data_IF_120486137784
#
_entry.id   IF_120486137784
#
_cell.length_a   1.000
_cell.length_b   1.000
_cell.length_c   1.000
_cell.angle_alpha   90.00
_cell.angle_beta   90.00
_cell.angle_gamma   90.00
#
_symmetry.space_group_name_H-M   'P 1'
#
loop_
_entity.id
_entity.type
_entity.pdbx_description
1 polymer ?
#
# COMPACT_ATOMS: atom_id res chain seq x y z
N UNK A 1 -4.25 12.75 14.29
CA UNK A 1 -4.28 11.18 13.68
C UNK A 1 -5.27 11.26 12.45
N UNK A 2 -4.83 11.38 11.39
CA UNK A 2 -5.49 11.33 10.04
C UNK A 2 -5.78 9.88 9.83
N UNK A 3 -6.97 9.11 10.40
CA UNK A 3 -7.68 8.06 10.17
C UNK A 3 -8.74 7.89 8.59
N UNK A 4 -8.49 6.96 8.16
CA UNK A 4 -9.49 6.60 6.60
C UNK A 4 -10.85 7.14 7.35
N UNK A 5 -11.57 6.48 8.61
CA UNK A 5 -12.71 7.29 8.82
C UNK A 5 -13.14 8.82 8.52
N UNK A 6 -11.80 9.79 8.98
CA UNK A 6 -11.79 11.20 8.73
C UNK A 6 -11.98 11.42 7.21
N UNK A 7 -11.62 10.95 6.77
CA UNK A 7 -11.65 10.93 4.98
C UNK A 7 -13.20 10.51 4.48
N UNK A 8 -14.07 9.93 5.24
CA UNK A 8 -15.08 9.34 4.49
C UNK A 8 -15.90 10.46 4.27
N UNK A 9 -16.34 10.46 2.50
CA UNK A 9 -17.36 11.73 2.17
C UNK A 9 -18.71 11.94 3.45
N UNK A 10 -19.70 12.56 3.40
CA UNK A 10 -20.81 12.65 3.97
C UNK A 10 -21.79 11.62 3.39
N UNK A 11 -21.78 12.01 1.99
CA UNK A 11 -22.59 10.91 1.47
C UNK A 11 -22.05 9.29 1.58
N UNK A 12 -21.23 8.94 2.08
CA UNK A 12 -21.37 7.65 2.50
C UNK A 12 -21.48 7.54 3.63
N UNK A 13 -22.64 8.30 4.52
CA UNK A 13 -22.84 8.70 5.84
C UNK A 13 -23.10 6.67 6.63
N UNK A 14 -24.21 5.62 5.90
CA UNK A 14 -24.18 4.48 6.26
C UNK A 14 -22.87 3.67 6.35
N UNK A 15 -21.98 4.08 5.69
CA UNK A 15 -20.81 2.96 5.22
C UNK A 15 -19.95 3.15 6.69
N UNK A 16 -20.02 4.93 6.83
CA UNK A 16 -19.17 5.70 8.34
C UNK A 16 -19.96 5.29 9.18
N UNK A 17 -21.25 4.74 9.38
CA UNK A 17 -21.73 3.90 10.66
C UNK A 17 -21.82 2.56 11.02
N UNK A 18 -21.47 1.97 9.91
CA UNK A 18 -21.04 0.44 9.95
C UNK A 18 -19.63 0.22 10.27
N UNK A 19 -18.50 0.95 9.75
CA UNK A 19 -17.48 0.97 10.20
C UNK A 19 -16.76 1.25 11.31
N UNK A 20 -17.20 2.95 11.98
CA UNK A 20 -17.83 3.02 12.87
C UNK A 20 -18.02 1.93 14.60
N UNK A 21 -18.59 1.20 14.06
CA UNK A 21 -19.80 0.18 14.61
C UNK A 21 -18.48 -1.02 14.79
N UNK A 22 -17.78 -1.22 13.50
CA UNK A 22 -16.63 -2.17 13.57
C UNK A 22 -15.20 -1.96 13.97
N UNK A 23 -15.00 -0.89 14.07
CA UNK A 23 -13.42 -0.61 14.00
C UNK A 23 -13.58 0.30 15.72
N UNK A 24 -14.31 0.83 15.79
CA UNK A 24 -14.39 1.77 17.34
C UNK A 24 -15.01 3.25 16.24
N UNK A 25 -15.99 3.77 17.36
CA UNK A 25 -16.52 5.06 16.64
C UNK A 25 -15.52 6.37 17.13
N UNK A 26 -15.07 7.12 16.06
CA UNK A 26 -14.10 8.13 16.46
C UNK A 26 -14.51 9.25 16.88
N UNK A 27 -16.24 9.68 17.00
CA UNK A 27 -16.90 10.35 17.85
C UNK A 27 -16.77 10.20 19.43
N UNK A 28 -16.28 8.97 19.75
CA UNK A 28 -16.32 8.60 21.30
C UNK A 28 -14.96 8.67 21.63
N UNK A 29 -14.32 8.82 23.24
CA UNK A 29 -12.87 8.55 23.59
C UNK A 29 -13.27 7.23 23.61
N UNK A 30 -13.41 6.34 23.95
CA UNK A 30 -13.73 4.65 23.75
C UNK A 30 -12.60 4.60 22.55
N UNK A 31 -13.50 4.78 21.16
CA UNK A 31 -13.67 4.58 20.22
C UNK A 31 -12.32 5.28 19.41
N UNK A 32 -11.99 5.99 20.24
CA UNK A 32 -11.01 6.90 19.41
C UNK A 32 -9.46 5.83 20.64
N UNK A 33 -9.43 5.65 21.52
CA UNK A 33 -8.53 5.15 22.03
C UNK A 33 -8.37 3.65 21.53
N UNK A 34 -9.24 2.79 20.63
CA UNK A 34 -9.98 1.75 20.37
C UNK A 34 -9.27 1.27 18.90
N UNK A 35 -8.95 2.54 18.20
CA UNK A 35 -8.65 3.14 17.14
C UNK A 35 -7.05 3.32 17.12
N UNK A 36 -6.58 4.27 18.24
CA UNK A 36 -5.29 4.66 17.76
C UNK A 36 -4.37 2.88 18.65
N UNK A 37 -5.21 2.41 19.32
CA UNK A 37 -4.87 1.14 20.04
C UNK A 37 -4.12 0.13 18.58
N UNK A 38 -5.71 0.22 17.77
CA UNK A 38 -5.55 -0.63 16.41
C UNK A 38 -4.47 -0.57 15.52
N UNK A 39 -4.31 0.82 15.33
CA UNK A 39 -3.52 1.76 13.76
C UNK A 39 -2.14 1.22 13.87
N UNK A 40 -2.61 0.35 12.82
CA UNK A 40 -0.56 -0.13 12.38
C UNK A 40 0.38 0.89 12.33
N UNK A 41 -0.31 1.91 11.90
CA UNK A 41 0.77 3.07 11.52
C UNK A 41 1.83 3.73 12.88
N UNK A 42 0.97 3.46 14.13
CA UNK A 42 0.83 4.07 15.61
C UNK A 42 2.05 2.90 16.12
N UNK A 43 2.22 1.73 15.55
CA UNK A 43 2.90 0.68 15.62
C UNK A 43 3.86 -0.52 14.52
N UNK A 44 4.51 1.01 13.51
CA UNK A 44 5.40 0.56 12.73
C UNK A 44 6.78 -0.03 13.12
N UNK A 45 7.29 0.64 13.77
CA UNK A 45 8.64 -0.04 14.71
C UNK A 45 8.06 -1.56 15.08
N UNK A 46 7.44 -1.99 15.45
CA UNK A 46 7.07 -3.28 15.67
C UNK A 46 7.20 -4.28 14.22
N UNK A 47 7.17 -4.00 12.83
CA UNK A 47 7.13 -4.74 12.23
C UNK A 47 8.64 -5.15 11.59
N UNK A 48 8.51 -6.76 11.80
CA UNK A 48 10.32 -7.52 11.51
C UNK A 48 10.50 -7.74 10.49
N UNK A 49 9.27 -7.83 9.20
CA UNK A 49 9.50 -8.71 7.87
C UNK A 49 9.40 -7.33 6.91
N UNK A 50 9.76 -7.14 5.84
CA UNK A 50 9.68 -6.56 4.63
C UNK A 50 7.91 -6.72 4.39
N UNK A 51 7.41 -5.21 4.04
CA UNK A 51 6.47 -5.00 3.63
C UNK A 51 6.15 -4.61 1.96
N UNK A 52 5.47 -5.43 0.75
CA UNK A 52 5.30 -4.60 -0.14
C UNK A 52 3.66 -4.35 -0.49
N UNK A 53 3.76 -2.97 -1.21
CA UNK A 53 2.39 -2.08 -0.61
C UNK A 53 1.95 -2.17 -2.16
N UNK A 54 0.90 -2.13 -2.54
CA UNK A 54 0.30 -1.67 -4.22
C UNK A 54 -0.95 -0.94 -3.88
N UNK A 55 -0.56 0.47 -4.63
CA UNK A 55 -1.76 1.63 -4.31
C UNK A 55 -2.09 1.96 -6.00
N UNK A 56 -3.16 2.28 -6.14
CA UNK A 56 -3.89 2.81 -7.08
C UNK A 56 -3.78 4.40 -6.16
N UNK A 57 -3.53 5.60 -7.36
CA UNK A 57 -3.13 7.10 -7.04
C UNK A 57 -4.27 7.39 -7.02
N UNK A 58 -5.08 7.09 -7.71
CA UNK A 58 -6.66 7.87 -7.66
C UNK A 58 -7.78 6.84 -6.81
N UNK A 59 -7.47 5.82 -5.81
CA UNK A 59 -8.34 5.19 -5.34
C UNK A 59 -9.51 6.05 -4.39
N UNK A 60 -10.71 6.06 -4.72
CA UNK A 60 -11.77 6.58 -3.65
C UNK A 60 -12.23 6.14 -2.30
N UNK A 61 -12.04 5.30 -2.23
CA UNK A 61 -11.86 3.92 -0.78
C UNK A 61 -10.88 4.32 -0.10
N UNK A 62 -9.69 3.98 -0.17
CA UNK A 62 -8.80 4.33 0.69
C UNK A 62 -7.83 5.26 0.22
N UNK A 63 -7.33 6.48 0.49
CA UNK A 63 -6.81 7.32 -0.06
C UNK A 63 -4.98 7.08 0.12
N UNK A 64 -4.60 7.23 -1.19
CA UNK A 64 -3.35 7.02 -1.37
C UNK A 64 -2.02 7.65 0.12
N UNK A 65 -2.76 8.58 0.77
CA UNK A 65 -2.24 9.14 2.02
C UNK A 65 -2.04 8.19 3.18
N UNK A 66 -3.16 6.98 2.84
CA UNK A 66 -3.14 6.09 4.14
C UNK A 66 -2.02 5.09 3.99
N UNK A 67 -1.34 4.93 2.54
CA UNK A 67 -0.43 4.16 2.18
C UNK A 67 1.36 5.04 2.42
N UNK A 68 1.28 6.19 2.47
CA UNK A 68 2.13 6.63 2.68
C UNK A 68 2.38 7.29 4.01
N UNK A 69 1.91 7.12 4.77
CA UNK A 69 1.86 7.23 6.43
C UNK A 69 2.35 6.07 6.62
N UNK A 70 1.82 4.66 6.32
CA UNK A 70 2.76 3.69 7.05
C UNK A 70 4.36 3.35 6.26
N UNK A 71 4.00 3.55 4.98
CA UNK A 71 5.65 3.91 4.34
C UNK A 71 6.54 4.96 4.97
N UNK A 72 5.81 6.21 4.91
CA UNK A 72 7.03 7.21 6.13
C UNK A 72 7.35 6.75 7.80
N UNK A 73 6.59 6.06 7.98
CA UNK A 73 6.50 5.51 9.95
C UNK A 73 7.77 4.35 9.19
N UNK A 74 7.69 3.64 8.30
CA UNK A 74 8.50 2.24 8.25
C UNK A 74 10.04 2.49 7.33
N UNK A 75 9.97 3.95 7.15
CA UNK A 75 11.23 4.63 7.04
C UNK A 75 12.04 5.40 8.00
N UNK A 76 10.88 6.23 8.88
CA UNK A 76 11.16 6.38 10.42
C UNK A 76 12.25 5.43 11.28
N UNK A 77 12.04 4.20 10.31
CA UNK A 77 12.84 3.18 11.91
C UNK A 77 13.43 2.76 10.84
N UNK A 78 13.92 2.50 9.77
CA UNK A 78 14.57 2.05 8.55
C UNK A 78 14.64 0.90 8.18
N UNK A 79 12.92 0.53 8.38
CA UNK A 79 12.32 -1.26 7.91
C UNK A 79 11.87 -0.84 6.41
N UNK A 80 12.73 -2.16 5.53
CA UNK A 80 11.96 -3.02 4.83
C UNK A 80 10.75 -2.47 4.27
N UNK A 81 10.81 -1.85 3.43
CA UNK A 81 8.93 -1.45 2.60
C UNK A 81 9.86 -1.28 0.84
N UNK A 82 8.53 -2.10 0.68
CA UNK A 82 8.22 -1.27 -1.06
C UNK A 82 6.96 -1.19 -1.75
N UNK A 83 7.07 -0.02 -1.91
CA UNK A 83 5.80 0.86 -2.48
C UNK A 83 5.55 0.67 -3.97
N UNK A 84 4.90 0.35 -4.47
CA UNK A 84 4.50 -0.29 -6.00
C UNK A 84 3.24 0.81 -6.07
N UNK A 85 3.28 2.39 -6.52
CA UNK A 85 2.26 3.02 -7.33
C UNK A 85 2.16 3.20 -8.76
N UNK A 86 0.42 3.61 -9.04
CA UNK A 86 -0.24 3.17 -10.47
C UNK A 86 -0.94 4.67 -10.37
N UNK A 87 -0.29 5.60 -11.30
CA UNK A 87 -0.99 6.90 -11.69
C UNK A 87 -2.39 6.81 -11.92
N UNK A 88 -3.18 5.87 -12.98
CA UNK A 88 -3.70 6.25 -13.79
C UNK A 88 -5.34 4.60 -12.98
N UNK A 89 -4.52 4.11 -11.36
CA UNK A 89 -5.57 3.00 -11.23
C UNK A 89 -6.25 4.10 -9.71
N UNK A 90 -7.16 3.08 -9.23
CA UNK A 90 -8.09 3.31 -8.18
C UNK A 90 -7.66 2.30 -6.77
N UNK A 91 -8.83 1.44 -6.85
CA UNK A 91 -9.37 0.67 -5.30
C UNK A 91 -8.19 -0.47 -5.80
N UNK A 92 -8.67 -0.97 -7.23
CA UNK A 92 -7.63 -2.23 -7.19
C UNK A 92 -6.89 -1.94 -8.71
N UNK A 93 -6.36 -2.91 -9.47
CA UNK A 93 -5.70 -2.53 -10.62
C UNK A 93 -6.77 -3.00 -11.70
N UNK A 94 -7.36 -2.51 -12.35
CA UNK A 94 -8.13 -2.70 -13.61
C UNK A 94 -7.20 -3.01 -14.73
N UNK A 95 -6.31 -2.26 -15.13
CA UNK A 95 -5.77 -2.35 -16.51
C UNK A 95 -5.04 -4.00 -16.61
N UNK A 96 -5.10 -4.69 -17.25
CA UNK A 96 -4.32 -5.97 -17.57
C UNK A 96 -2.76 -5.41 -17.28
N UNK A 97 -2.44 -4.76 -17.60
CA UNK A 97 -0.71 -4.49 -17.75
C UNK A 97 -0.50 -3.83 -16.52
N UNK A 98 -1.38 -3.46 -15.52
CA UNK A 98 -1.36 -2.97 -14.01
C UNK A 98 -0.94 -4.18 -13.46
N UNK A 99 -1.50 -4.58 -13.71
CA UNK A 99 -2.22 -6.59 -13.08
C UNK A 99 -0.64 -7.12 -13.09
N UNK A 100 -0.70 -7.15 -14.35
CA UNK A 100 0.81 -7.88 -14.79
C UNK A 100 1.85 -7.32 -14.02
N UNK A 101 2.04 -6.35 -14.10
CA UNK A 101 3.35 -5.72 -13.88
C UNK A 101 3.64 -5.60 -12.24
N UNK A 102 2.28 -5.47 -11.67
CA UNK A 102 2.33 -5.91 -10.08
C UNK A 102 2.76 -7.79 -9.73
N UNK A 103 2.14 -8.06 -10.69
CA UNK A 103 2.38 -9.48 -10.10
C UNK A 103 3.82 -9.81 -10.43
N UNK A 104 4.29 -9.49 -11.26
CA UNK A 104 5.95 -9.75 -11.32
C UNK A 104 6.58 -9.18 -10.22
N UNK A 105 6.50 -7.83 -9.83
CA UNK A 105 7.03 -7.15 -9.30
C UNK A 105 6.73 -8.11 -7.36
N UNK A 106 5.41 -8.66 -7.48
CA UNK A 106 4.99 -9.44 -6.12
C UNK A 106 5.88 -10.90 -6.24
N UNK A 107 6.19 -11.69 -7.60
CA UNK A 107 6.84 -13.05 -7.32
C UNK A 107 8.49 -12.37 -7.21
N UNK A 108 8.97 -11.47 -7.60
CA UNK A 108 9.90 -11.27 -7.08
C UNK A 108 10.66 -10.40 -5.66
N UNK A 109 9.22 -9.76 -5.28
CA UNK A 109 9.50 -10.02 -3.52
C UNK A 109 9.65 -10.67 -3.00
N UNK A 110 8.46 -12.07 -3.60
CA UNK A 110 8.46 -13.05 -2.66
C UNK A 110 9.54 -13.96 -2.54
N UNK A 111 9.86 -14.31 -3.72
CA UNK A 111 11.13 -14.74 -3.99
C UNK A 111 11.75 -14.75 -3.54
N UNK A 112 12.71 -13.27 -3.07
CA UNK A 112 13.52 -12.41 -2.51
C UNK A 112 13.38 -12.74 -1.07
N UNK A 113 12.15 -12.93 -0.15
CA UNK A 113 11.81 -13.03 0.80
C UNK A 113 11.19 -14.27 1.48
N UNK A 114 11.23 -15.13 0.58
CA UNK A 114 10.89 -16.46 1.31
C UNK A 114 12.06 -17.95 0.42
N UNK A 115 12.50 -17.21 -0.20
CA UNK A 115 13.36 -18.18 -1.67
C UNK A 115 12.17 -18.55 -2.64
N UNK A 116 13.55 -19.07 -3.37
CA UNK A 116 12.30 -20.46 -4.53
C UNK A 116 12.24 -19.62 -5.64
N UNK A 117 11.76 -19.52 -6.74
CA UNK A 117 12.25 -19.19 -8.48
C UNK A 117 11.08 -18.46 -8.61
N UNK A 118 11.66 -17.18 -9.27
CA UNK A 118 10.83 -16.35 -9.78
C UNK A 118 11.06 -15.60 -11.08
N UNK A 119 10.07 -15.59 -12.08
CA UNK A 119 9.85 -15.21 -13.59
C UNK A 119 11.31 -13.96 -13.44
N UNK A 120 11.86 -13.80 -14.37
CA UNK A 120 12.37 -12.72 -14.71
C UNK A 120 11.34 -11.45 -15.13
N UNK A 121 11.74 -10.28 -14.60
CA UNK A 121 10.67 -9.12 -14.74
C UNK A 121 10.37 -8.73 -16.99
N UNK A 122 11.70 -9.34 -17.52
CA UNK A 122 11.52 -8.77 -18.81
C UNK A 122 10.70 -7.95 -19.28
N UNK A 123 9.68 -7.64 -20.18
CA UNK A 123 8.42 -7.15 -20.61
C UNK A 123 7.12 -6.33 -20.08
N UNK A 124 7.09 -7.07 -18.33
CA UNK A 124 6.13 -7.39 -17.56
C UNK A 124 5.77 -5.36 -17.43
N UNK A 125 6.80 -4.21 -17.40
CA UNK A 125 6.22 -3.09 -17.20
C UNK A 125 5.48 -2.76 -18.17
N UNK A 126 5.87 -3.67 -19.71
CA UNK A 126 5.55 -2.39 -21.25
C UNK A 126 4.37 -2.22 -20.87
N UNK A 127 3.95 -0.92 -21.46
CA UNK A 127 1.82 -0.32 -21.21
C UNK A 127 1.80 0.09 -20.03
N UNK A 128 2.27 -0.73 -18.64
CA UNK A 128 1.90 0.05 -17.17
C UNK A 128 2.38 1.48 -16.94
N UNK A 129 1.52 1.64 -16.17
CA UNK A 129 1.71 3.06 -15.28
C UNK A 129 2.74 2.89 -14.23
N UNK A 130 3.25 1.72 -13.85
CA UNK A 130 3.78 1.47 -12.75
C UNK A 130 4.96 2.62 -12.44
N UNK A 131 4.95 2.47 -10.82
CA UNK A 131 6.13 3.24 -10.80
C UNK A 131 6.53 2.81 -9.11
N UNK A 132 7.28 2.72 -9.21
CA UNK A 132 8.45 2.13 -7.71
C UNK A 132 8.47 3.20 -6.51
N UNK A 133 8.20 4.01 -5.80
CA UNK A 133 8.46 5.42 -5.31
C UNK A 133 9.97 5.04 -4.13
N UNK A 134 9.81 3.71 -3.53
CA UNK A 134 10.45 3.31 -2.36
C UNK A 134 10.79 1.68 -2.42
N UNK A 135 11.68 1.47 -2.15
CA UNK A 135 12.39 0.23 -1.71
C UNK A 135 12.53 -0.80 -3.29
N UNK A 136 13.01 0.07 -4.42
CA UNK A 136 13.34 -0.60 -6.00
C UNK A 136 14.47 -1.52 -5.99
N UNK A 137 15.25 -1.04 -4.98
CA UNK A 137 16.20 -2.28 -4.80
C UNK A 137 15.94 -3.55 -4.23
N UNK A 138 14.73 -3.97 -3.82
CA UNK A 138 14.23 -5.06 -3.30
C UNK A 138 13.43 -5.52 -4.30
N UNK A 139 13.49 -5.02 -5.79
CA UNK A 139 13.00 -6.33 -6.78
C UNK A 139 13.98 -6.05 -7.93
N UNK A 140 14.61 -7.08 -8.26
CA UNK A 140 15.59 -7.71 -9.08
C UNK A 140 15.19 -6.91 -10.53
N UNK A 141 15.94 -6.14 -10.85
CA UNK A 141 15.86 -5.72 -12.72
C UNK A 141 14.79 -4.86 -12.71
N UNK A 142 14.03 -4.04 -11.92
CA UNK A 142 13.22 -2.89 -12.03
C UNK A 142 13.57 -1.61 -12.19
N UNK A 143 14.95 -1.37 -11.48
CA UNK A 143 15.48 0.27 -12.06
C UNK A 143 16.04 0.19 -13.44
N UNK A 144 16.21 -0.94 -13.90
CA UNK A 144 16.21 -0.94 -15.45
C UNK A 144 15.29 -0.74 -16.19
N UNK A 145 13.96 -1.47 -15.75
CA UNK A 145 12.80 -1.05 -16.55
C UNK A 145 11.99 0.45 -16.39
N UNK A 146 12.14 0.86 -15.27
CA UNK A 146 11.44 2.17 -14.83
C UNK A 146 12.65 3.50 -15.32
N UNK A 147 13.48 3.11 -15.60
CA UNK A 147 14.28 4.00 -16.56
C UNK A 147 14.06 4.37 -18.49
N UNK A 148 13.75 3.48 -18.58
CA UNK A 148 12.97 3.62 -19.88
C UNK A 148 12.13 4.20 -20.47
#
# INVERSE_FOLDING_TARGET
MNTLLSTIPPYWKAGFEQMSRRMGDPRTAEGQALLAAASPVNHAEKIKRPLLIGQGANDPRVKQAESDQIINAMKKHSLPVTYVLFPDEGHGFARPENSLAFNAVQEQFLAKCLGGRAEALGDAFTGSSITIPEGVALIDGAEALLSK
#
